data_IF_995865853927
#
_entry.id   IF_995865853927
#
_cell.length_a   1.000
_cell.length_b   1.000
_cell.length_c   1.000
_cell.angle_alpha   90.00
_cell.angle_beta   90.00
_cell.angle_gamma   90.00
#
_symmetry.space_group_name_H-M   'P 1'
#
loop_
_entity.id
_entity.type
_entity.pdbx_description
1 polymer ?
#
# COMPACT_ATOMS: atom_id res chain seq x y z
N UNK A 1 -10.73 9.61 -16.63
CA UNK A 1 -10.07 8.09 -16.10
C UNK A 1 -11.15 6.86 -16.03
N UNK A 2 -11.30 5.53 -16.66
CA UNK A 2 -12.55 4.65 -16.66
C UNK A 2 -11.98 4.46 -15.16
N UNK A 3 -13.21 4.15 -14.19
CA UNK A 3 -13.29 3.79 -13.28
C UNK A 3 -12.92 2.51 -13.04
N UNK A 4 -12.58 1.77 -12.21
CA UNK A 4 -11.72 0.65 -12.36
C UNK A 4 -13.05 -0.45 -11.66
N UNK A 5 -13.82 -0.95 -12.08
CA UNK A 5 -14.93 -1.87 -11.19
C UNK A 5 -14.31 -3.54 -10.69
N UNK A 6 -12.74 -3.19 -11.21
CA UNK A 6 -11.77 -4.47 -10.80
C UNK A 6 -10.72 -4.26 -10.29
N UNK A 7 -10.07 -4.66 -9.27
CA UNK A 7 -8.84 -4.74 -8.70
C UNK A 7 -7.75 -5.42 -10.14
N UNK A 8 -7.37 -4.29 -9.92
CA UNK A 8 -5.54 -4.80 -11.12
C UNK A 8 -4.59 -5.08 -10.43
N UNK A 9 -3.77 -6.28 -10.45
CA UNK A 9 -2.74 -6.91 -10.01
C UNK A 9 -1.23 -6.61 -10.72
N UNK A 10 -0.08 -6.20 -11.05
CA UNK A 10 0.81 -6.19 -11.62
C UNK A 10 2.23 -6.44 -10.58
N UNK A 11 3.16 -7.41 -11.08
CA UNK A 11 4.20 -7.75 -10.63
C UNK A 11 5.45 -6.65 -10.84
N UNK A 12 6.32 -6.23 -9.57
CA UNK A 12 7.29 -5.11 -10.22
C UNK A 12 8.18 -6.14 -11.09
N UNK A 13 8.57 -4.93 -11.82
CA UNK A 13 9.68 -5.23 -13.08
C UNK A 13 11.24 -4.84 -12.43
N UNK A 14 11.35 -4.28 -11.52
CA UNK A 14 12.49 -4.31 -10.85
C UNK A 14 12.65 -4.64 -9.65
N UNK A 15 12.18 -4.88 -8.79
CA UNK A 15 12.08 -5.36 -7.50
C UNK A 15 11.27 -6.47 -6.80
N UNK A 16 11.62 -7.52 -6.55
CA UNK A 16 10.76 -8.50 -5.99
C UNK A 16 9.94 -8.01 -5.58
N UNK A 17 8.09 -7.96 -5.68
CA UNK A 17 7.16 -7.51 -5.21
C UNK A 17 5.87 -7.38 -6.25
N UNK A 18 4.78 -6.64 -6.10
CA UNK A 18 4.28 -6.55 -6.41
C UNK A 18 3.17 -5.00 -6.49
N UNK A 19 1.99 -4.81 -7.26
CA UNK A 19 1.36 -3.21 -7.49
C UNK A 19 -0.35 -4.07 -7.20
N UNK A 20 -0.89 -3.56 -6.01
CA UNK A 20 -2.64 -3.89 -6.19
C UNK A 20 -3.61 -2.45 -6.43
N UNK A 21 -4.22 -2.34 -7.59
CA UNK A 21 -4.80 -1.31 -7.39
C UNK A 21 -6.50 -1.70 -6.98
N UNK A 22 -6.90 -1.40 -6.65
CA UNK A 22 -8.39 -2.27 -5.88
C UNK A 22 -9.59 -1.45 -6.53
N UNK A 23 -10.66 -1.97 -6.42
CA UNK A 23 -11.68 -1.43 -7.08
C UNK A 23 -12.17 -0.49 -7.12
N UNK A 24 -12.08 0.20 -5.69
CA UNK A 24 -12.35 1.32 -5.13
C UNK A 24 -11.06 2.41 -5.10
N UNK A 25 -10.56 2.60 -6.03
CA UNK A 25 -9.42 3.45 -6.53
C UNK A 25 -8.37 3.31 -5.90
N UNK A 26 -8.07 2.36 -4.71
CA UNK A 26 -6.78 2.71 -3.55
C UNK A 26 -5.80 1.62 -4.20
N UNK A 27 -5.03 2.07 -4.15
CA UNK A 27 -3.77 1.60 -4.36
C UNK A 27 -2.35 1.16 -3.09
N UNK A 28 -2.10 -0.01 -3.36
CA UNK A 28 -0.66 -0.49 -2.88
C UNK A 28 0.40 -1.21 -3.39
N UNK A 29 1.58 -0.54 -3.01
CA UNK A 29 2.65 -1.28 -3.87
C UNK A 29 3.57 -2.19 -2.46
N UNK A 30 3.47 -3.75 -2.49
CA UNK A 30 4.64 -3.99 -1.91
C UNK A 30 6.02 -4.85 -2.35
N UNK A 31 7.14 -4.43 -1.51
CA UNK A 31 8.40 -4.91 -2.37
C UNK A 31 9.13 -5.63 -1.25
N UNK A 32 9.96 -6.04 -1.34
CA UNK A 32 10.82 -6.81 -0.28
C UNK A 32 12.05 -7.28 -1.05
N UNK A 33 13.07 -7.13 -0.32
CA UNK A 33 14.39 -7.75 -0.86
C UNK A 33 15.71 -6.67 -0.46
N UNK A 34 16.53 -6.81 -1.16
CA UNK A 34 17.95 -5.59 -0.70
C UNK A 34 17.52 -4.73 -1.41
N UNK A 35 17.95 -3.90 -0.15
CA UNK A 35 17.59 -2.07 -0.67
C UNK A 35 16.55 -1.44 -0.26
N UNK A 36 15.66 -2.14 -0.06
CA UNK A 36 14.52 -1.56 0.67
C UNK A 36 14.02 -1.55 2.20
N UNK A 37 13.39 -1.33 2.79
CA UNK A 37 12.98 -0.87 4.33
C UNK A 37 12.51 -1.82 5.05
N UNK A 38 12.94 -2.92 4.46
CA UNK A 38 12.63 -4.53 4.70
C UNK A 38 13.91 -5.30 4.84
N UNK A 39 15.06 -5.04 4.35
CA UNK A 39 16.26 -5.87 3.83
C UNK A 39 16.65 -6.34 5.14
N UNK A 40 17.13 -7.14 5.02
CA UNK A 40 18.28 -7.82 5.85
C UNK A 40 19.42 -7.50 5.82
N UNK A 41 19.76 -5.96 6.04
CA UNK A 41 21.37 -5.39 5.44
C UNK A 41 22.02 -5.95 6.65
N UNK A 42 21.78 -6.52 7.72
CA UNK A 42 22.89 -6.82 8.36
C UNK A 42 23.00 -8.23 8.75
N UNK A 43 22.70 -9.03 7.73
CA UNK A 43 22.85 -10.63 7.49
C UNK A 43 23.70 -11.19 6.92
N UNK A 44 25.31 -11.10 7.29
CA UNK A 44 26.59 -11.74 6.73
C UNK A 44 26.38 -13.02 6.80
N UNK A 45 25.11 -14.09 6.65
CA UNK A 45 25.02 -15.35 6.53
C UNK A 45 25.19 -15.77 4.45
N UNK A 46 25.06 -14.15 4.10
CA UNK A 46 24.70 -14.77 2.63
C UNK A 46 23.27 -15.25 1.96
N UNK A 47 22.46 -15.20 3.41
CA UNK A 47 20.73 -15.18 3.21
C UNK A 47 20.57 -14.13 2.67
N UNK A 48 20.18 -13.68 1.98
CA UNK A 48 19.49 -12.41 1.42
C UNK A 48 17.93 -12.18 1.33
N UNK A 49 17.02 -13.50 1.70
CA UNK A 49 15.88 -13.20 2.24
C UNK A 49 15.43 -12.64 3.30
N UNK A 50 14.49 -11.69 2.74
CA UNK A 50 13.91 -10.47 3.54
C UNK A 50 12.67 -11.25 4.04
N UNK A 51 12.54 -11.47 5.39
CA UNK A 51 11.00 -11.91 5.96
C UNK A 51 10.07 -11.01 5.96
N UNK A 52 10.39 -9.90 5.86
CA UNK A 52 9.52 -8.44 5.90
C UNK A 52 9.06 -8.34 5.01
N UNK A 53 8.19 -7.33 4.14
CA UNK A 53 8.07 -6.35 3.58
C UNK A 53 7.87 -4.72 3.90
N UNK A 54 7.96 -4.18 2.78
CA UNK A 54 7.77 -2.78 2.61
C UNK A 54 6.51 -2.61 1.76
N UNK A 55 5.34 -1.58 2.52
CA UNK A 55 4.34 -1.39 2.10
C UNK A 55 3.99 0.25 1.56
N UNK A 56 4.02 0.61 0.52
CA UNK A 56 3.38 1.87 -0.03
C UNK A 56 1.60 1.83 0.16
N UNK A 57 1.12 3.11 0.33
CA UNK A 57 -0.35 3.04 0.39
C UNK A 57 -0.49 4.01 0.00
N UNK A 58 -1.21 4.23 -0.90
CA UNK A 58 -2.27 5.47 -1.75
C UNK A 58 -3.36 5.69 -2.28
N UNK A 59 -3.55 6.56 -1.55
CA UNK A 59 -5.29 7.19 -1.79
C UNK A 59 -5.68 7.01 -3.35
N UNK A 60 -7.17 7.09 -3.39
CA UNK A 60 -7.58 7.19 -4.73
C UNK A 60 -7.53 8.52 -5.57
N UNK A 61 -6.97 8.78 -6.63
CA UNK A 61 -6.76 9.82 -6.99
C UNK A 61 -7.84 11.07 -6.89
N UNK A 62 -7.76 12.10 -6.70
CA UNK A 62 -9.15 13.13 -6.52
C UNK A 62 -8.67 14.19 -7.86
N UNK A 63 -7.77 14.51 -8.20
CA UNK A 63 -7.41 15.67 -9.38
C UNK A 63 -5.99 15.15 -10.45
N UNK A 64 -5.70 14.69 -10.08
CA UNK A 64 -4.30 14.31 -10.72
C UNK A 64 -3.17 14.53 -10.40
N UNK A 65 -2.75 13.61 -9.61
CA UNK A 65 -0.90 13.62 -9.06
C UNK A 65 -0.57 15.30 -8.30
N UNK A 66 -0.12 15.22 -7.12
CA UNK A 66 0.34 13.37 -6.70
C UNK A 66 -0.76 12.79 -5.52
N UNK A 67 -0.67 11.70 -5.68
CA UNK A 67 -1.35 10.60 -5.11
C UNK A 67 -1.30 10.95 -3.11
N UNK A 68 -2.28 11.32 -2.90
CA UNK A 68 -2.19 11.20 -1.14
C UNK A 68 -1.50 9.81 -0.65
N UNK A 69 -0.35 10.11 0.51
CA UNK A 69 0.26 8.66 1.47
C UNK A 69 -0.23 8.42 2.29
N UNK A 70 -0.65 7.28 2.77
CA UNK A 70 -0.89 6.74 3.67
C UNK A 70 -0.37 5.61 4.72
N UNK A 71 -0.39 5.67 6.03
CA UNK A 71 0.29 4.67 6.31
C UNK A 71 -0.70 3.22 7.24
N UNK A 72 0.12 2.47 7.68
CA UNK A 72 -0.56 1.28 7.95
C UNK A 72 0.09 1.84 9.55
N UNK A 73 -0.67 1.70 10.93
CA UNK A 73 -0.70 1.94 12.18
C UNK A 73 -0.57 0.22 12.81
N UNK A 74 0.10 0.22 13.24
CA UNK A 74 0.01 -1.38 14.01
C UNK A 74 -0.36 -1.34 15.09
N UNK A 75 0.16 0.08 16.23
CA UNK A 75 -0.64 -0.41 17.33
C UNK A 75 -1.80 -0.16 17.52
N UNK A 76 -2.85 0.37 16.44
CA UNK A 76 -4.14 0.97 16.25
C UNK A 76 -4.62 -0.10 15.29
N UNK A 77 -3.86 -1.23 14.54
CA UNK A 77 -4.60 -1.60 13.64
C UNK A 77 -5.34 -0.97 12.62
N UNK A 78 -4.68 -0.15 11.82
CA UNK A 78 -5.66 0.81 10.62
C UNK A 78 -4.67 1.59 9.86
N UNK A 79 -5.30 1.91 8.82
CA UNK A 79 -4.43 2.84 7.95
C UNK A 79 -5.15 4.23 8.39
N UNK A 80 -3.82 5.09 8.26
CA UNK A 80 -4.19 6.38 8.89
C UNK A 80 -3.42 7.62 7.40
N UNK A 81 -4.05 8.78 7.25
CA UNK A 81 -3.28 9.66 6.51
C UNK A 81 -2.39 9.95 7.09
N UNK A 82 -1.19 10.47 6.07
CA UNK A 82 0.16 10.96 6.50
C UNK A 82 0.58 12.09 5.97
N UNK A 83 1.04 13.03 7.11
CA UNK A 83 1.07 14.29 6.76
C UNK A 83 2.23 14.67 6.30
N UNK A 84 3.26 13.54 5.75
CA UNK A 84 4.41 13.40 4.95
C UNK A 84 3.95 12.98 3.14
N UNK A 85 4.85 14.34 2.05
CA UNK A 85 4.52 14.15 0.96
C UNK A 85 4.84 12.56 0.26
N UNK A 86 5.64 11.43 1.17
CA UNK A 86 5.98 10.34 0.56
C UNK A 86 6.20 9.44 2.15
N UNK A 87 5.60 8.73 2.18
CA UNK A 87 5.53 7.49 2.91
C UNK A 87 5.65 5.83 3.02
N UNK A 88 6.52 4.70 3.40
CA UNK A 88 6.14 3.83 2.94
C UNK A 88 6.48 2.65 4.66
N UNK A 89 5.48 2.35 4.76
CA UNK A 89 5.42 1.22 6.10
C UNK A 89 6.69 0.16 5.71
N UNK A 90 7.52 0.23 6.60
CA UNK A 90 9.08 -0.90 6.42
C UNK A 90 8.83 -2.15 7.05
N UNK A 91 9.55 -3.26 7.02
CA UNK A 91 9.82 -3.91 8.21
C UNK A 91 8.31 -4.84 8.60
N UNK A 92 7.68 -4.51 7.94
CA UNK A 92 6.12 -5.45 8.21
C UNK A 92 6.27 -7.24 7.76
N UNK A 93 5.41 -7.92 8.98
CA UNK A 93 5.35 -9.38 8.36
C UNK A 93 4.19 -9.74 7.48
N UNK A 94 4.21 -10.83 6.64
CA UNK A 94 3.38 -11.16 5.79
C UNK A 94 1.91 -11.08 6.35
N UNK A 95 1.26 -11.28 7.47
CA UNK A 95 0.44 -11.33 8.12
C UNK A 95 -0.04 -9.85 8.39
N UNK A 96 0.85 -8.60 8.49
CA UNK A 96 0.46 -7.47 8.12
C UNK A 96 0.23 -6.72 7.34
N UNK A 97 0.87 -7.45 6.32
CA UNK A 97 0.81 -7.21 4.61
C UNK A 97 -0.60 -7.42 4.63
N UNK A 98 -1.07 -9.29 4.76
CA UNK A 98 -2.80 -9.57 4.31
C UNK A 98 -3.40 -8.29 5.01
N UNK A 99 -3.40 -8.37 6.43
CA UNK A 99 -4.18 -7.35 6.78
C UNK A 99 -4.47 -5.95 6.20
N UNK A 100 -3.47 -5.22 5.85
CA UNK A 100 -3.12 -4.28 4.98
C UNK A 100 -4.49 -4.17 3.65
N UNK A 101 -3.80 -5.32 3.19
CA UNK A 101 -5.24 -5.56 1.78
C UNK A 101 -6.51 -5.81 2.47
N UNK A 102 -6.48 -6.60 3.25
CA UNK A 102 -8.03 -6.84 3.98
C UNK A 102 -8.63 -5.27 4.49
N UNK A 103 -8.16 -4.54 5.09
CA UNK A 103 -8.38 -3.39 5.43
C UNK A 103 -8.63 -2.09 4.03
N UNK A 104 -7.80 -2.47 2.94
CA UNK A 104 -7.67 -1.33 1.90
C UNK A 104 -8.94 -2.03 1.40
N UNK A 105 -8.86 -3.11 0.72
CA UNK A 105 -10.31 -3.96 -0.11
C UNK A 105 -11.87 -3.20 0.70
N UNK A 106 -11.73 -3.01 1.93
CA UNK A 106 -13.03 -2.75 2.44
C UNK A 106 -13.33 -1.09 2.45
N UNK A 107 -12.10 -0.28 1.79
CA UNK A 107 -12.14 0.85 2.22
C UNK A 107 -13.40 1.88 1.52
N UNK A 108 -13.82 2.95 1.77
CA UNK A 108 -14.81 3.14 0.89
C UNK A 108 -14.16 3.70 -0.35
N UNK A 109 -14.65 3.98 -1.59
CA UNK A 109 -14.17 4.85 -2.48
C UNK A 109 -14.41 6.24 -2.32
N UNK A 110 -13.70 7.36 -1.96
CA UNK A 110 -14.27 8.78 -2.33
C UNK A 110 -14.97 8.68 -3.22
N UNK A 111 -15.46 8.60 -3.93
CA UNK A 111 -16.12 8.80 -5.31
C UNK A 111 -17.73 8.43 -4.58
N UNK A 112 -18.03 7.81 -3.76
CA UNK A 112 -19.32 7.36 -3.12
C UNK A 112 -19.52 8.20 -2.06
N UNK A 113 -18.35 8.67 -1.49
CA UNK A 113 -18.70 9.50 -0.12
C UNK A 113 -19.34 10.77 -0.50
N UNK A 114 -18.94 11.60 -1.49
CA UNK A 114 -19.96 12.61 -2.27
C UNK A 114 -21.06 12.10 -2.25
N UNK A 115 -21.67 11.45 -2.80
CA UNK A 115 -23.17 10.64 -3.33
C UNK A 115 -24.31 11.28 -1.93
N UNK A 116 -23.47 11.27 -0.93
CA UNK A 116 -24.72 10.80 0.33
C UNK A 116 -24.78 12.15 1.13
N UNK A 117 -24.22 13.26 1.14
CA UNK A 117 -23.91 14.90 1.50
C UNK A 117 -24.88 15.77 0.97
N UNK A 118 -25.75 15.30 -0.56
CA UNK A 118 -26.31 16.37 -1.42
C UNK A 118 -27.90 15.72 -1.02
N UNK A 119 -28.31 16.25 -0.12
CA UNK A 119 -29.77 15.99 0.25
C UNK A 119 -30.13 17.02 1.25
#
# INVERSE_FOLDING_TARGET
MTKTDKTMFASSEHYPGFTMVFANDWEISVQWGRDHYCSNRNNTSGDLRSVTAEVAIFAPDKDGFPREWWSYDDDLNRVVEQPEETYVNGHLTTDQVANIIAIIAKRPSPLVAISQNSA
#
